data_IF_493197427571
#
_entry.id   IF_493197427571
#
_cell.length_a   1.000
_cell.length_b   1.000
_cell.length_c   1.000
_cell.angle_alpha   90.00
_cell.angle_beta   90.00
_cell.angle_gamma   90.00
#
_symmetry.space_group_name_H-M   'P 1'
#
loop_
_entity.id
_entity.type
_entity.pdbx_description
1 polymer ?
#
# COMPACT_ATOMS: atom_id res chain seq x y z
N UNK A 1 5.46 -75.14 15.94
CA UNK A 1 6.14 -74.41 16.85
C UNK A 1 6.16 -72.84 14.85
N UNK A 2 5.21 -72.04 15.79
CA UNK A 2 5.62 -71.33 14.61
C UNK A 2 5.66 -69.62 15.67
N UNK A 3 6.43 -69.00 15.13
CA UNK A 3 7.04 -67.84 15.27
C UNK A 3 6.09 -66.90 15.17
N UNK A 4 5.23 -66.03 16.08
CA UNK A 4 5.06 -64.72 15.96
C UNK A 4 5.76 -63.60 16.31
N UNK A 5 5.96 -62.87 15.15
CA UNK A 5 7.13 -61.59 14.72
C UNK A 5 5.94 -60.28 15.08
N UNK A 6 6.35 -59.91 16.26
CA UNK A 6 5.33 -58.28 16.62
C UNK A 6 6.32 -57.25 15.90
N UNK A 7 5.75 -56.56 14.85
CA UNK A 7 6.46 -55.24 14.20
C UNK A 7 5.85 -54.21 14.98
N UNK A 8 7.19 -54.12 15.49
CA UNK A 8 6.93 -52.20 16.45
C UNK A 8 7.05 -51.19 15.55
N UNK A 9 5.67 -50.68 15.20
CA UNK A 9 6.09 -49.20 14.21
C UNK A 9 6.42 -48.11 15.91
N UNK A 10 7.36 -47.67 14.71
CA UNK A 10 8.00 -46.25 15.39
C UNK A 10 7.43 -45.38 14.59
N UNK A 11 6.47 -44.47 15.37
CA UNK A 11 5.82 -43.21 14.35
C UNK A 11 6.82 -41.99 14.86
N UNK A 12 7.00 -41.69 13.56
CA UNK A 12 8.07 -40.23 13.86
C UNK A 12 7.27 -39.17 14.11
N UNK A 13 8.03 -38.47 15.57
CA UNK A 13 7.86 -37.34 16.13
C UNK A 13 8.08 -35.94 14.88
N UNK A 14 7.10 -35.74 14.17
CA UNK A 14 7.51 -34.35 13.61
C UNK A 14 7.76 -33.16 13.99
N UNK A 15 8.22 -32.81 14.57
CA UNK A 15 9.26 -31.53 15.05
C UNK A 15 8.76 -30.52 14.17
N UNK A 16 7.43 -29.94 14.11
CA UNK A 16 6.72 -28.73 13.73
C UNK A 16 7.45 -27.51 14.05
N UNK A 17 8.87 -27.01 13.55
CA UNK A 17 9.10 -25.79 14.22
C UNK A 17 8.70 -25.05 13.51
N UNK A 18 7.40 -24.39 14.12
CA UNK A 18 6.86 -22.79 14.32
C UNK A 18 8.21 -21.62 13.72
N UNK A 19 8.49 -21.50 12.74
CA UNK A 19 8.69 -20.01 12.45
C UNK A 19 7.63 -18.82 12.25
N UNK A 20 7.72 -18.07 13.95
CA UNK A 20 7.28 -17.21 14.28
C UNK A 20 7.45 -16.06 13.26
N UNK A 21 7.02 -15.82 12.02
CA UNK A 21 7.23 -14.82 11.39
C UNK A 21 6.34 -13.41 12.42
N UNK A 22 7.83 -12.60 12.58
CA UNK A 22 7.74 -11.32 13.24
C UNK A 22 6.12 -10.82 12.42
N UNK A 23 5.17 -11.02 12.60
CA UNK A 23 3.98 -10.11 11.56
C UNK A 23 4.37 -9.03 12.02
N UNK A 24 4.28 -7.76 10.84
CA UNK A 24 4.68 -6.11 11.26
C UNK A 24 3.45 -5.69 11.99
N UNK A 25 3.41 -4.80 13.06
CA UNK A 25 2.98 -4.26 13.71
C UNK A 25 1.37 -3.73 12.93
N UNK A 26 0.38 -4.22 13.39
CA UNK A 26 -1.08 -3.80 12.58
C UNK A 26 -1.34 -2.68 12.84
N UNK A 27 -1.61 -1.84 11.80
CA UNK A 27 -1.86 -0.61 11.11
C UNK A 27 -3.39 -0.34 11.64
N UNK A 28 -3.95 0.39 12.09
CA UNK A 28 -5.69 0.50 12.59
C UNK A 28 -5.92 1.42 11.50
N UNK A 29 -7.29 1.07 10.95
CA UNK A 29 -7.90 2.22 10.37
C UNK A 29 -8.04 3.57 11.17
N UNK A 30 -8.08 4.81 10.67
CA UNK A 30 -8.21 6.09 11.89
C UNK A 30 -9.57 6.14 12.13
N UNK A 31 -10.69 5.60 11.03
CA UNK A 31 -11.96 5.58 11.42
C UNK A 31 -12.42 4.49 11.38
N UNK A 32 -13.71 4.58 11.89
CA UNK A 32 -14.75 3.83 12.18
C UNK A 32 -16.05 3.76 11.29
N UNK A 33 -16.25 3.02 10.40
CA UNK A 33 -17.38 3.26 9.56
C UNK A 33 -19.01 2.80 10.68
N UNK A 34 -19.53 4.28 10.52
CA UNK A 34 -20.84 3.92 10.90
C UNK A 34 -21.83 2.83 10.63
N UNK A 35 -22.51 2.21 11.73
CA UNK A 35 -23.58 1.36 11.24
C UNK A 35 -23.82 0.68 12.51
N UNK A 36 -24.61 -0.35 12.38
CA UNK A 36 -24.87 -1.46 13.51
C UNK A 36 -24.00 -2.66 13.10
N UNK A 37 -23.66 -3.31 14.36
CA UNK A 37 -22.87 -4.46 14.74
C UNK A 37 -23.34 -5.54 13.67
N UNK A 38 -22.58 -6.49 13.32
CA UNK A 38 -23.04 -7.62 12.41
C UNK A 38 -24.08 -8.47 13.14
N UNK A 39 -25.43 -8.94 12.71
CA UNK A 39 -25.84 -10.02 13.32
C UNK A 39 -25.46 -11.77 13.47
N UNK A 40 -25.51 -12.66 14.72
CA UNK A 40 -25.21 -13.96 14.38
C UNK A 40 -25.24 -14.15 12.98
N UNK A 41 -26.76 -13.88 12.66
CA UNK A 41 -26.71 -14.39 10.90
C UNK A 41 -26.11 -14.46 10.36
N UNK A 42 -25.87 -12.92 9.71
CA UNK A 42 -24.52 -12.26 8.82
C UNK A 42 -23.20 -13.18 9.24
N UNK A 43 -22.95 -13.05 10.40
CA UNK A 43 -21.62 -14.02 10.64
C UNK A 43 -21.38 -14.97 10.43
N UNK A 44 -22.54 -15.99 10.58
CA UNK A 44 -22.53 -17.15 10.18
C UNK A 44 -22.54 -17.31 8.59
N UNK A 45 -23.42 -16.52 7.47
CA UNK A 45 -23.16 -16.44 6.29
C UNK A 45 -21.71 -15.78 5.67
N UNK A 46 -21.20 -14.87 6.51
CA UNK A 46 -19.73 -14.45 5.98
C UNK A 46 -18.86 -15.98 6.04
N UNK A 47 -19.07 -16.80 7.73
CA UNK A 47 -18.18 -17.74 7.41
C UNK A 47 -18.28 -19.16 6.38
N UNK A 48 -19.69 -19.20 6.02
CA UNK A 48 -20.04 -19.51 4.76
C UNK A 48 -19.29 -19.79 3.54
N UNK A 49 -19.45 -18.33 3.21
CA UNK A 49 -18.57 -17.83 1.91
C UNK A 49 -17.29 -18.20 2.06
N UNK A 50 -16.59 -17.80 3.34
CA UNK A 50 -15.50 -17.93 3.60
C UNK A 50 -15.05 -19.55 2.82
N UNK A 51 -15.82 -20.63 3.61
CA UNK A 51 -15.42 -22.08 3.16
C UNK A 51 -15.94 -22.09 1.47
N UNK A 52 -16.93 -21.93 1.33
CA UNK A 52 -17.49 -22.55 -0.11
C UNK A 52 -17.03 -21.56 -1.03
N UNK A 53 -16.97 -20.59 -1.14
CA UNK A 53 -16.95 -19.22 -2.22
C UNK A 53 -14.94 -19.34 -2.06
N UNK A 54 -14.68 -19.90 -3.45
CA UNK A 54 -13.19 -19.62 -3.90
C UNK A 54 -13.40 -17.88 -4.22
N UNK A 55 -12.13 -17.25 -3.63
CA UNK A 55 -12.26 -15.85 -4.17
C UNK A 55 -10.58 -16.01 -4.72
N UNK A 56 -10.26 -15.99 -6.26
CA UNK A 56 -9.05 -15.93 -7.16
C UNK A 56 -8.44 -14.66 -6.89
N UNK A 57 -9.08 -13.82 -7.77
CA UNK A 57 -8.53 -12.65 -7.75
C UNK A 57 -8.27 -12.00 -6.12
N UNK A 58 -8.86 -12.36 -5.14
CA UNK A 58 -8.15 -11.60 -3.74
C UNK A 58 -6.72 -12.53 -2.72
N UNK A 59 -7.23 -13.51 -3.81
CA UNK A 59 -5.73 -14.14 -3.40
C UNK A 59 -4.52 -14.10 -4.22
N UNK A 60 -4.99 -13.20 -4.94
CA UNK A 60 -3.64 -12.86 -5.66
C UNK A 60 -2.91 -11.94 -5.92
N UNK A 61 -3.81 -10.71 -4.41
CA UNK A 61 -3.10 -9.49 -4.16
C UNK A 61 -1.98 -10.34 -2.56
N UNK A 62 -0.77 -10.59 -3.40
CA UNK A 62 -0.29 -11.18 -2.28
C UNK A 62 1.02 -10.64 -2.59
N UNK A 63 1.56 -9.32 -3.01
CA UNK A 63 2.79 -8.83 -2.35
C UNK A 63 1.82 -7.49 -1.78
N UNK A 64 2.86 -7.15 -0.62
CA UNK A 64 2.47 -6.03 0.41
C UNK A 64 3.63 -5.00 -0.07
N UNK A 65 3.03 -3.38 -0.24
CA UNK A 65 4.18 -2.32 -0.31
C UNK A 65 3.52 -1.24 1.04
N UNK A 66 4.17 -1.00 1.43
CA UNK A 66 3.77 0.33 1.99
C UNK A 66 4.65 1.91 0.99
N UNK A 67 3.92 2.71 1.48
CA UNK A 67 4.68 4.10 1.16
C UNK A 67 3.57 5.51 1.40
N UNK A 68 3.36 6.39 0.73
CA UNK A 68 2.74 7.41 0.82
C UNK A 68 2.21 8.37 -0.19
N UNK A 69 1.37 8.92 -0.09
CA UNK A 69 0.30 9.55 -1.05
C UNK A 69 -0.08 11.19 -0.48
N UNK A 70 0.26 12.09 -1.52
CA UNK A 70 -0.75 13.11 -1.14
C UNK A 70 -1.69 13.34 -2.66
N UNK A 71 -2.51 14.67 -2.33
CA UNK A 71 -3.73 14.82 -3.36
C UNK A 71 -3.18 15.74 -4.63
N UNK A 72 -3.15 15.01 -5.70
CA UNK A 72 -2.91 16.33 -6.75
C UNK A 72 -2.98 17.40 -6.72
N UNK A 73 -2.28 18.33 -6.81
CA UNK A 73 -2.43 19.86 -6.34
C UNK A 73 -2.20 20.46 -4.73
N UNK A 74 -2.27 19.49 -3.84
CA UNK A 74 -2.33 19.81 -2.86
C UNK A 74 -1.04 18.66 -1.79
N UNK A 75 -0.10 19.24 -1.68
CA UNK A 75 1.52 18.28 -1.14
C UNK A 75 1.35 18.25 -0.19
N UNK A 76 0.81 19.36 1.15
CA UNK A 76 0.16 19.45 1.84
C UNK A 76 -0.48 18.35 3.14
N UNK A 77 -1.45 17.60 2.28
CA UNK A 77 -2.21 16.87 2.66
C UNK A 77 -1.60 15.33 2.09
N UNK A 78 -1.13 14.44 3.18
CA UNK A 78 -0.56 13.41 3.01
C UNK A 78 -0.87 12.35 3.47
N UNK A 79 -0.95 11.21 3.34
CA UNK A 79 -1.29 9.85 4.10
C UNK A 79 -0.36 8.59 3.52
N UNK A 80 0.24 7.91 4.62
CA UNK A 80 0.31 6.34 4.35
C UNK A 80 -0.79 5.50 3.81
N UNK A 81 -0.35 4.77 2.58
CA UNK A 81 -0.65 4.14 1.74
C UNK A 81 -0.69 2.57 2.02
N UNK A 82 -1.55 1.27 2.30
CA UNK A 82 -1.02 -0.12 2.28
C UNK A 82 -1.69 -0.63 0.96
N UNK A 83 -0.62 -0.85 0.07
CA UNK A 83 -0.87 -1.17 -0.98
C UNK A 83 -0.52 -2.98 -1.14
N UNK A 84 -1.90 -3.75 -1.48
CA UNK A 84 -1.84 -5.15 -1.88
C UNK A 84 -2.05 -5.31 -2.96
N UNK A 85 -0.94 -5.80 -3.90
CA UNK A 85 -0.42 -6.16 -5.50
C UNK A 85 -1.02 -7.04 -5.74
N UNK A 86 -1.36 -7.19 -6.71
CA UNK A 86 -1.21 -8.47 -8.04
C UNK A 86 -0.27 -8.38 -9.08
N UNK A 87 0.24 -8.98 -9.30
CA UNK A 87 1.43 -8.72 -10.52
C UNK A 87 0.79 -9.78 -11.77
N UNK A 88 -0.02 -8.54 -13.04
CA UNK A 88 -0.80 -9.49 -13.80
C UNK A 88 0.29 -9.69 -15.06
N UNK A 89 1.36 -9.10 -15.22
CA UNK A 89 2.81 -9.51 -15.86
C UNK A 89 3.75 -9.42 -15.83
N UNK A 90 4.82 -9.19 -16.35
CA UNK A 90 5.76 -8.13 -16.34
C UNK A 90 6.48 -6.96 -16.23
N UNK A 91 5.13 -6.36 -16.63
CA UNK A 91 4.76 -4.80 -17.50
C UNK A 91 3.90 -4.28 -16.69
N UNK A 92 2.74 -4.60 -15.65
CA UNK A 92 1.80 -4.25 -15.23
C UNK A 92 1.39 -5.26 -13.86
N UNK A 93 1.10 -4.23 -12.71
CA UNK A 93 1.04 -4.63 -11.67
C UNK A 93 -0.58 -3.49 -11.72
N UNK A 94 -1.60 -4.00 -10.32
CA UNK A 94 -2.30 -3.81 -9.72
C UNK A 94 -2.65 -3.97 -8.20
N UNK A 95 -3.04 -2.74 -7.68
CA UNK A 95 -3.17 -2.72 -6.27
C UNK A 95 -4.16 -2.20 -5.61
N UNK A 96 -4.54 -2.83 -4.58
CA UNK A 96 -5.54 -2.32 -3.85
C UNK A 96 -5.29 -1.53 -2.73
N UNK A 97 -5.51 -0.51 -2.50
CA UNK A 97 -4.93 0.39 -1.36
C UNK A 97 -5.96 0.33 0.20
N UNK A 98 -5.12 0.37 1.22
CA UNK A 98 -6.26 0.29 2.60
C UNK A 98 -5.37 1.11 3.24
N UNK A 99 -6.35 1.34 4.62
CA UNK A 99 -6.10 2.49 5.49
C UNK A 99 -5.44 1.98 6.47
N UNK A 100 -4.50 1.05 6.07
CA UNK A 100 -4.44 0.02 7.59
C UNK A 100 -3.61 -1.40 6.86
N UNK A 101 -3.25 -2.15 8.02
CA UNK A 101 -3.05 -4.12 7.78
C UNK A 101 -3.77 -4.83 8.31
N UNK A 102 -5.08 -4.27 9.33
CA UNK A 102 -5.80 -5.42 9.57
C UNK A 102 -7.41 -5.57 8.91
N UNK A 103 -7.56 -6.41 9.40
CA UNK A 103 -9.47 -6.93 8.82
C UNK A 103 -10.37 -5.75 8.70
N UNK A 104 -10.38 -5.02 9.42
CA UNK A 104 -11.17 -3.91 9.54
C UNK A 104 -10.71 -2.62 8.96
N UNK A 105 -9.57 -2.63 8.32
CA UNK A 105 -8.82 -1.85 7.18
C UNK A 105 -10.15 -1.19 6.41
N UNK A 106 -10.77 0.40 5.77
CA UNK A 106 -11.00 -0.07 4.68
C UNK A 106 -9.93 0.43 3.85
N UNK A 107 -10.72 0.23 2.39
CA UNK A 107 -10.00 0.60 1.29
C UNK A 107 -10.39 1.42 0.80
N UNK A 108 -9.08 2.41 0.61
CA UNK A 108 -8.99 3.60 0.24
C UNK A 108 -8.77 3.93 -0.58
N UNK A 109 -8.61 3.35 -2.40
CA UNK A 109 -7.99 3.17 -4.05
C UNK A 109 -7.93 2.26 -4.33
N UNK A 110 -7.70 2.19 -5.54
CA UNK A 110 -6.51 1.31 -6.37
C UNK A 110 -5.18 1.94 -7.09
N UNK A 111 -4.12 1.52 -7.11
CA UNK A 111 -3.28 1.69 -7.84
C UNK A 111 -3.21 1.01 -9.32
N UNK A 112 -2.52 1.57 -10.12
CA UNK A 112 -2.39 0.59 -11.43
C UNK A 112 -0.58 1.32 -11.53
N UNK A 113 0.32 -0.04 -11.66
CA UNK A 113 1.50 0.23 -11.87
C UNK A 113 2.10 -0.07 -13.08
N UNK A 114 2.82 0.51 -14.43
CA UNK A 114 3.26 0.27 -15.32
C UNK A 114 4.76 0.57 -15.48
N UNK A 115 5.73 -0.18 -16.11
CA UNK A 115 6.93 -0.34 -16.39
C UNK A 115 7.27 0.78 -17.39
N UNK A 116 8.13 1.73 -17.68
CA UNK A 116 8.79 2.77 -18.75
C UNK A 116 8.60 2.96 -19.90
N UNK A 117 8.53 1.08 -20.26
CA UNK A 117 8.11 0.77 -21.67
C UNK A 117 6.68 1.06 -22.26
N UNK A 118 5.82 0.80 -21.17
CA UNK A 118 4.65 0.65 -20.96
C UNK A 118 3.62 2.70 -21.15
N UNK A 119 4.69 3.33 -20.28
CA UNK A 119 4.26 4.64 -20.02
C UNK A 119 5.22 5.06 -20.93
N UNK A 120 6.19 5.62 -21.67
CA UNK A 120 6.72 6.21 -22.71
C UNK A 120 5.53 6.05 -23.48
N UNK A 121 4.49 4.63 -24.05
CA UNK A 121 3.84 4.50 -25.16
C UNK A 121 2.39 5.30 -24.92
N UNK A 122 2.14 5.63 -23.15
CA UNK A 122 0.81 6.02 -23.31
C UNK A 122 0.68 7.80 -24.36
N UNK A 123 -0.48 8.12 -24.18
CA UNK A 123 -0.93 9.18 -24.97
C UNK A 123 -0.70 10.34 -24.41
N UNK A 124 0.02 11.41 -24.46
CA UNK A 124 0.44 12.61 -24.01
C UNK A 124 -0.69 13.23 -22.55
N UNK A 125 -1.63 13.20 -23.26
CA UNK A 125 -3.09 13.56 -22.28
C UNK A 125 -2.98 12.80 -21.13
N UNK A 126 -2.62 11.65 -21.37
CA UNK A 126 -2.82 10.72 -19.91
C UNK A 126 -1.45 10.55 -18.86
N UNK A 127 -0.28 10.98 -19.45
CA UNK A 127 0.46 11.05 -18.81
C UNK A 127 0.79 11.39 -17.71
N UNK A 128 0.38 13.11 -17.45
CA UNK A 128 0.33 13.58 -15.97
C UNK A 128 -1.07 13.18 -15.27
N UNK A 129 -1.47 12.12 -15.43
CA UNK A 129 -2.45 11.30 -14.54
C UNK A 129 -1.20 10.43 -13.52
N UNK A 130 -0.22 9.64 -13.92
CA UNK A 130 0.42 8.99 -13.33
C UNK A 130 2.25 9.65 -12.62
N UNK A 131 2.62 9.21 -11.30
CA UNK A 131 3.73 9.69 -10.61
C UNK A 131 4.84 8.43 -11.33
N UNK A 132 5.75 8.79 -11.08
CA UNK A 132 6.93 7.80 -11.12
C UNK A 132 7.65 7.39 -9.88
N UNK A 133 7.89 5.92 -9.52
CA UNK A 133 8.38 5.41 -8.35
C UNK A 133 9.91 5.47 -8.39
N UNK A 134 10.72 6.34 -8.51
CA UNK A 134 11.65 6.05 -8.86
C UNK A 134 12.31 6.89 -7.41
N UNK A 135 12.13 7.94 -6.78
CA UNK A 135 12.28 8.61 -5.35
C UNK A 135 11.65 8.02 -4.62
N UNK A 136 10.82 7.56 -4.62
CA UNK A 136 9.90 6.80 -3.38
C UNK A 136 11.20 5.47 -3.20
N UNK A 137 11.45 4.60 -4.17
CA UNK A 137 11.88 3.73 -3.99
C UNK A 137 13.92 3.87 -3.37
N UNK A 138 14.40 4.81 -4.05
CA UNK A 138 15.43 5.53 -3.86
C UNK A 138 15.89 6.13 -2.79
N UNK A 139 14.69 6.53 -2.06
CA UNK A 139 14.80 7.33 -0.48
C UNK A 139 14.35 6.46 0.85
N UNK A 140 13.75 5.41 0.28
CA UNK A 140 13.55 4.67 1.15
C UNK A 140 12.36 4.46 1.89
N UNK A 141 11.29 5.66 1.06
CA UNK A 141 9.97 5.93 1.70
C UNK A 141 8.96 4.74 1.08
N UNK A 142 9.06 4.11 -0.35
CA UNK A 142 8.23 2.90 -0.45
C UNK A 142 9.13 1.48 -0.12
N UNK A 143 8.40 0.99 0.68
CA UNK A 143 8.94 -0.06 1.43
C UNK A 143 8.30 -1.59 1.38
N UNK A 144 9.09 -2.56 1.43
CA UNK A 144 7.86 -3.77 1.36
C UNK A 144 8.72 -4.54 2.46
N UNK A 145 7.19 -4.50 3.79
CA UNK A 145 7.77 -4.79 5.60
C UNK A 145 8.21 -6.29 5.49
N UNK A 146 8.88 -7.27 6.68
CA UNK A 146 8.73 -8.52 6.25
C UNK A 146 8.93 -9.59 5.69
N UNK A 147 9.64 -9.12 4.19
CA UNK A 147 10.42 -10.20 3.83
C UNK A 147 12.06 -9.98 3.87
N UNK A 148 12.70 -10.98 3.47
CA UNK A 148 14.29 -10.70 3.16
C UNK A 148 14.78 -9.65 2.70
N UNK A 149 15.83 -9.10 3.10
CA UNK A 149 16.21 -7.92 2.38
C UNK A 149 16.58 -8.29 0.88
N UNK A 150 16.91 -9.10 0.35
CA UNK A 150 17.21 -9.52 -0.64
C UNK A 150 16.22 -9.36 -1.68
N UNK A 151 14.97 -9.83 -1.06
CA UNK A 151 13.73 -9.93 -1.96
C UNK A 151 13.36 -8.61 -1.72
N UNK A 152 13.27 -7.85 -1.05
CA UNK A 152 12.97 -6.81 -0.88
C UNK A 152 13.74 -5.62 -1.93
N UNK A 153 15.20 -6.39 -2.23
CA UNK A 153 15.97 -5.24 -2.83
C UNK A 153 15.77 -5.59 -4.67
N UNK A 154 15.78 -7.09 -4.89
CA UNK A 154 14.70 -7.05 -5.93
C UNK A 154 13.55 -6.74 -6.18
N UNK A 155 12.61 -7.17 -5.80
CA UNK A 155 11.31 -6.04 -5.58
C UNK A 155 11.57 -4.35 -5.73
N UNK A 156 12.14 -3.58 -5.05
CA UNK A 156 12.38 -1.87 -5.39
C UNK A 156 13.10 -2.26 -6.80
N UNK A 157 14.10 -2.85 -7.05
CA UNK A 157 14.63 -2.90 -8.51
C UNK A 157 13.31 -2.80 -9.84
N UNK A 158 12.81 -3.62 -9.31
CA UNK A 158 11.51 -3.79 -10.63
C UNK A 158 11.24 -2.36 -10.63
N UNK A 159 10.56 -1.96 -9.41
CA UNK A 159 10.02 -0.69 -8.68
C UNK A 159 10.61 0.72 -9.00
N UNK A 160 12.03 1.09 -9.46
CA UNK A 160 12.50 1.90 -9.94
C UNK A 160 11.98 2.68 -11.23
N UNK A 161 11.81 1.64 -12.59
CA UNK A 161 11.66 1.82 -13.23
C UNK A 161 10.12 1.85 -13.61
N UNK A 162 9.13 2.46 -12.43
CA UNK A 162 7.39 1.81 -13.19
C UNK A 162 6.97 3.45 -12.65
N UNK A 163 5.89 3.98 -13.18
CA UNK A 163 5.32 4.53 -12.73
C UNK A 163 3.72 3.86 -12.31
N UNK A 164 3.15 4.78 -11.53
CA UNK A 164 1.91 4.74 -10.61
C UNK A 164 0.51 5.45 -11.34
N UNK A 165 -0.71 5.38 -11.47
CA UNK A 165 -1.74 5.84 -11.45
C UNK A 165 -2.53 5.47 -10.12
N UNK A 166 -3.04 6.61 -9.36
CA UNK A 166 -3.27 6.41 -8.00
C UNK A 166 -4.80 6.70 -7.76
N UNK A 167 -6.00 6.27 -7.60
CA UNK A 167 -6.99 7.17 -7.60
C UNK A 167 -7.78 6.66 -5.63
N UNK A 168 -7.80 7.51 -5.01
CA UNK A 168 -8.30 7.61 -3.71
C UNK A 168 -9.73 7.80 -3.49
N UNK A 169 -10.88 6.65 -3.57
CA UNK A 169 -12.27 6.70 -3.52
C UNK A 169 -12.93 6.92 -2.08
N UNK A 170 -11.91 6.81 -0.66
CA UNK A 170 -12.47 7.11 0.55
C UNK A 170 -10.66 7.76 1.55
N UNK A 171 -11.24 9.12 2.14
CA UNK A 171 -10.47 9.64 2.54
C UNK A 171 -10.32 9.72 3.85
N UNK A 172 -10.00 8.53 4.59
CA UNK A 172 -10.16 8.61 5.89
C UNK A 172 -9.18 9.39 6.77
N UNK A 173 -8.42 9.56 6.01
CA UNK A 173 -6.70 10.84 6.36
C UNK A 173 -7.91 12.15 6.61
N UNK A 174 -8.89 12.41 5.79
CA UNK A 174 -9.53 13.33 6.41
C UNK A 174 -10.53 13.33 7.32
N UNK A 175 -10.45 11.59 8.43
CA UNK A 175 -11.66 11.67 9.59
C UNK A 175 -13.01 11.48 9.22
N UNK A 176 -13.26 10.67 7.31
CA UNK A 176 -14.38 10.45 6.62
C UNK A 176 -14.39 9.11 6.95
N UNK A 177 -15.81 9.00 8.08
CA UNK A 177 -16.44 8.32 8.29
C UNK A 177 -16.90 6.75 7.07
N UNK A 178 -16.97 7.77 6.02
CA UNK A 178 -17.61 7.22 4.69
C UNK A 178 -17.03 7.76 3.54
N UNK A 179 -17.17 6.33 2.60
CA UNK A 179 -16.73 7.09 1.04
C UNK A 179 -17.33 8.15 0.37
N UNK A 180 -17.29 9.68 1.06
CA UNK A 180 -17.77 10.15 0.83
C UNK A 180 -17.03 11.43 -0.20
N UNK A 181 -17.67 12.25 -1.42
CA UNK A 181 -16.82 12.93 -2.77
C UNK A 181 -17.08 11.86 -3.69
N UNK A 182 -16.35 12.78 -4.67
CA UNK A 182 -15.59 11.72 -6.06
C UNK A 182 -14.37 11.24 -5.80
N UNK A 183 -13.84 10.29 -6.53
CA UNK A 183 -12.09 9.67 -7.01
C UNK A 183 -11.50 10.87 -6.80
N UNK A 184 -10.15 11.03 -5.92
CA UNK A 184 -9.13 11.83 -6.08
C UNK A 184 -8.09 11.21 -6.75
N UNK A 185 -7.75 11.72 -7.49
CA UNK A 185 -6.21 11.48 -8.23
C UNK A 185 -4.96 11.90 -6.94
N UNK A 186 -4.03 10.99 -6.91
CA UNK A 186 -2.83 10.47 -5.96
C UNK A 186 -1.90 11.18 -6.85
N UNK A 187 -0.38 11.18 -5.59
CA UNK A 187 0.04 11.53 -6.30
C UNK A 187 1.43 10.60 -5.16
N UNK A 188 2.80 10.64 -6.00
CA UNK A 188 3.86 10.25 -4.72
C UNK A 188 5.07 11.42 -4.96
N UNK A 189 6.17 11.11 -4.19
CA UNK A 189 7.02 12.27 -4.08
C UNK A 189 8.11 11.88 -4.95
N UNK A 190 8.50 13.04 -5.58
CA UNK A 190 9.92 13.08 -5.99
C UNK A 190 11.00 13.42 -5.52
N UNK A 191 11.35 14.43 -4.32
CA UNK A 191 12.50 14.53 -3.31
C UNK A 191 12.34 14.91 -2.78
N UNK A 192 13.47 14.82 -1.57
CA UNK A 192 13.57 15.30 -0.54
C UNK A 192 13.16 16.65 0.42
N UNK A 193 12.50 16.08 1.49
CA UNK A 193 12.16 17.37 1.80
C UNK A 193 10.46 17.58 1.70
N UNK A 194 9.70 17.18 1.06
CA UNK A 194 8.25 16.80 0.74
C UNK A 194 7.77 16.14 1.50
N UNK A 195 8.01 15.12 1.51
CA UNK A 195 7.16 14.10 2.64
C UNK A 195 7.10 15.32 4.19
N UNK A 196 6.45 15.08 4.83
CA UNK A 196 5.61 15.23 6.32
C UNK A 196 6.71 14.47 6.92
N UNK A 197 7.48 15.15 7.79
CA UNK A 197 8.87 14.41 8.77
C UNK A 197 8.20 13.88 10.01
N UNK A 198 6.96 14.20 10.28
CA UNK A 198 6.26 13.47 11.91
C UNK A 198 5.65 12.12 10.98
N UNK A 199 4.91 12.30 9.98
CA UNK A 199 4.09 11.11 9.37
C UNK A 199 5.08 10.07 9.02
N UNK A 200 6.46 10.09 8.39
CA UNK A 200 7.50 9.16 8.34
C UNK A 200 8.25 8.88 9.32
N UNK A 201 8.34 9.51 10.51
CA UNK A 201 8.70 8.75 11.77
C UNK A 201 7.75 8.19 12.62
N UNK A 202 6.38 8.75 12.37
CA UNK A 202 5.20 7.60 13.03
C UNK A 202 5.07 6.50 12.04
N UNK A 203 5.13 6.54 11.04
CA UNK A 203 5.15 4.86 9.87
C UNK A 203 6.19 4.18 10.38
N UNK A 204 7.53 4.92 10.37
CA UNK A 204 8.84 4.42 10.58
C UNK A 204 9.10 3.50 11.96
N UNK A 205 8.68 3.83 12.75
CA UNK A 205 8.54 3.33 14.33
C UNK A 205 7.54 2.36 14.21
N UNK A 206 6.05 2.35 14.07
CA UNK A 206 5.43 1.45 14.00
C UNK A 206 6.05 0.09 12.78
N UNK A 207 6.47 0.31 11.86
CA UNK A 207 6.86 -0.60 10.93
C UNK A 207 8.54 -1.12 11.26
N UNK A 208 9.24 -0.80 11.88
CA UNK A 208 10.65 -0.83 12.06
C UNK A 208 11.31 -0.62 11.01
N UNK A 209 10.89 0.22 10.61
CA UNK A 209 11.92 0.61 9.09
C UNK A 209 12.94 2.12 9.36
N UNK A 210 14.01 1.64 8.84
CA UNK A 210 15.10 2.79 9.14
C UNK A 210 15.17 3.20 7.71
N UNK A 211 14.75 4.43 7.40
CA UNK A 211 14.86 4.39 5.79
C UNK A 211 16.07 5.12 5.19
N UNK A 212 17.04 5.14 6.33
CA UNK A 212 18.93 5.68 6.46
C UNK A 212 19.67 4.20 5.42
N UNK A 213 18.99 3.20 6.66
CA UNK A 213 19.63 1.71 6.03
C UNK A 213 18.91 1.65 4.66
N UNK A 214 17.96 1.52 4.41
CA UNK A 214 17.43 1.22 3.08
C UNK A 214 17.54 2.46 1.66
N UNK A 215 18.24 3.32 1.99
CA UNK A 215 18.55 4.30 1.30
C UNK A 215 20.15 4.01 0.89
N UNK A 216 21.02 3.57 1.92
CA UNK A 216 22.27 2.91 1.88
C UNK A 216 22.29 1.47 1.06
N UNK A 217 21.24 0.83 1.31
CA UNK A 217 21.48 -0.30 0.73
C UNK A 217 20.43 -0.09 -0.52
N UNK A 218 19.99 0.70 -1.32
CA UNK A 218 19.21 0.58 -2.47
C UNK A 218 20.30 1.42 -3.33
N UNK A 219 21.69 2.28 -2.85
CA UNK A 219 22.36 3.36 -3.57
C UNK A 219 22.80 2.35 -5.17
N UNK A 220 23.00 1.25 -4.94
CA UNK A 220 22.81 0.25 -6.88
C UNK A 220 21.88 0.03 -7.54
N UNK A 221 20.88 0.66 -7.33
CA UNK A 221 19.63 0.41 -7.66
C UNK A 221 19.61 1.52 -8.35
N UNK A 222 19.68 1.19 -10.29
CA UNK A 222 19.93 2.61 -10.95
C UNK A 222 18.37 3.08 -10.62
N UNK A 223 18.32 4.33 -11.05
CA UNK A 223 17.00 5.12 -10.98
C UNK A 223 17.19 5.94 -12.58
N UNK A 224 16.12 5.44 -13.46
CA UNK A 224 15.86 6.02 -14.36
C UNK A 224 15.84 7.35 -15.15
N UNK A 225 16.54 7.68 -15.67
CA UNK A 225 15.84 9.43 -16.24
C UNK A 225 14.54 9.72 -16.17
N UNK A 226 13.40 10.67 -15.46
CA UNK A 226 12.04 10.93 -15.32
C UNK A 226 12.00 10.82 -16.48
N UNK A 227 10.49 10.53 -17.29
CA UNK A 227 9.88 10.93 -18.67
C UNK A 227 9.26 12.76 -17.90
N UNK A 228 9.86 13.42 -18.89
CA UNK A 228 9.31 14.68 -18.38
C UNK A 228 7.75 15.60 -18.28
N UNK A 229 6.60 13.84 -18.79
CA UNK A 229 5.35 14.18 -18.87
C UNK A 229 4.55 13.71 -17.80
N UNK A 230 5.60 12.22 -16.74
CA UNK A 230 5.01 12.25 -15.77
C UNK A 230 4.85 13.23 -14.76
N UNK A 231 4.12 12.87 -13.36
CA UNK A 231 4.49 13.96 -12.10
C UNK A 231 3.99 15.18 -12.39
N UNK A 232 3.02 15.36 -13.31
CA UNK A 232 2.17 16.60 -14.08
C UNK A 232 2.16 17.77 -13.45
N UNK A 233 2.22 17.38 -12.00
CA UNK A 233 1.81 18.15 -11.03
C UNK A 233 3.10 19.43 -10.50
N UNK A 234 4.23 19.13 -10.72
CA UNK A 234 5.41 19.43 -10.61
C UNK A 234 5.80 20.50 -11.74
N UNK A 235 4.81 20.58 -12.75
CA UNK A 235 4.76 21.57 -13.67
C UNK A 235 3.71 22.22 -13.98
N UNK A 236 2.66 22.12 -12.89
CA UNK A 236 1.37 22.56 -12.65
C UNK A 236 0.42 22.70 -13.38
N UNK A 237 0.35 21.12 -14.23
CA UNK A 237 -0.27 20.25 -14.50
C UNK A 237 -1.38 19.18 -13.49
N UNK A 238 -2.37 20.30 -12.31
CA UNK A 238 -3.11 19.76 -11.09
C UNK A 238 -4.19 19.29 -11.88
N UNK A 239 -4.57 18.04 -11.80
CA UNK A 239 -5.71 17.47 -12.45
C UNK A 239 -6.30 16.20 -10.67
N UNK A 240 -7.96 17.24 -10.96
CA UNK A 240 -8.27 16.61 -10.13
C UNK A 240 -9.73 16.98 -10.55
N UNK A 241 -10.74 16.02 -10.51
CA UNK A 241 -12.52 15.98 -11.11
C UNK A 241 -13.05 16.82 -10.00
N UNK A 242 -13.96 17.47 -10.61
CA UNK A 242 -14.88 18.40 -9.79
C UNK A 242 -15.85 17.55 -8.90
N UNK A 243 -15.73 18.12 -8.03
CA UNK A 243 -16.70 17.49 -6.56
C UNK A 243 -17.90 18.05 -6.57
N UNK A 244 -18.91 17.90 -7.35
CA UNK A 244 -20.28 18.10 -6.80
C UNK A 244 -21.09 18.44 -5.61
N UNK A 245 -20.40 17.53 -4.80
CA UNK A 245 -20.98 17.46 -3.14
C UNK A 245 -20.36 18.40 -2.49
N UNK A 246 -19.25 19.18 -2.56
CA UNK A 246 -18.55 19.46 -1.97
C UNK A 246 -18.05 18.98 -0.68
N UNK A 247 -17.19 17.76 -0.77
CA UNK A 247 -16.66 16.93 0.36
C UNK A 247 -15.34 17.17 0.50
N UNK A 248 -14.60 17.25 -0.73
CA UNK A 248 -12.87 17.74 -0.60
C UNK A 248 -12.85 18.52 0.49
N UNK A 249 -11.97 18.34 1.49
CA UNK A 249 -11.15 19.38 2.25
C UNK A 249 -10.43 18.98 2.29
N UNK A 250 -9.22 19.04 1.25
CA UNK A 250 -7.89 19.43 1.60
C UNK A 250 -6.82 19.72 2.55
N UNK A 251 -7.64 19.86 3.69
CA UNK A 251 -6.78 20.56 4.68
C UNK A 251 -6.13 19.30 5.81
N UNK A 252 -5.37 19.35 6.55
CA UNK A 252 -4.93 17.78 7.39
C UNK A 252 -5.75 18.27 8.40
N UNK A 253 -5.99 16.76 9.07
CA UNK A 253 -6.70 16.68 9.89
C UNK A 253 -6.92 17.16 11.14
N UNK A 254 -7.57 17.95 11.98
CA UNK A 254 -7.55 18.21 13.19
C UNK A 254 -6.94 17.92 14.31
N UNK A 255 -6.89 16.70 14.40
CA UNK A 255 -6.45 15.40 15.22
C UNK A 255 -5.29 14.94 15.07
N UNK A 256 -4.31 14.58 15.98
CA UNK A 256 -2.73 14.37 15.73
C UNK A 256 -3.57 12.45 15.51
N UNK A 257 -2.94 11.66 14.68
CA UNK A 257 -2.89 10.33 14.18
C UNK A 257 -2.22 9.75 15.60
N UNK A 258 -3.30 8.58 16.11
CA UNK A 258 -2.82 7.45 17.12
C UNK A 258 -1.36 6.72 16.72
N UNK A 259 -0.59 6.53 17.32
CA UNK A 259 0.62 6.20 16.68
C UNK A 259 0.43 4.56 16.20
N UNK A 260 -0.53 3.83 16.40
CA UNK A 260 -1.01 2.83 16.06
C UNK A 260 -2.00 2.61 14.40
N UNK A 261 -2.36 4.00 14.35
CA UNK A 261 -3.17 4.27 12.98
C UNK A 261 -2.14 4.72 12.06
N UNK A 262 -3.15 4.53 10.91
CA UNK A 262 -2.46 4.80 9.53
C UNK A 262 -1.81 6.33 9.75
N UNK A 263 -0.58 6.71 8.93
CA UNK A 263 0.03 7.81 9.32
C UNK A 263 -0.76 8.90 8.34
N UNK A 264 -0.44 10.26 8.45
CA UNK A 264 -1.04 11.18 7.88
C UNK A 264 -0.46 12.37 7.92
N UNK A 265 0.04 13.93 6.80
CA UNK A 265 0.42 14.87 7.99
C UNK A 265 -0.88 15.56 9.12
N UNK A 266 0.27 16.31 9.70
CA UNK A 266 -0.54 17.08 10.42
C UNK A 266 -0.41 18.66 10.34
N UNK A 267 -1.35 19.03 10.67
CA UNK A 267 -1.10 20.98 10.92
C UNK A 267 0.23 21.52 11.34
#
# INVERSE_FOLDING_TARGET
>A
MHAIQTFRAVLPVACSLFVWGCSSVATQSPVEAPGRPETAGTQLLEAGAAVLQAKPPIDALNAYLNGFHFYNGQPDAQMEAHHYCAVLNEDVIQCVIYDGTTKDAKIMGVEYIIDANLFAKLPAAEKPLWHSHGYEVSSGQLSAPNIPASAEHALMTRLAHTYGKTWHTWHTDQDKRLPLGVPQLMMGFTADGQADPAMVRQRNQRLQLDTRKSKVQRADIPIPPLDPAANGWEQGNIIQLTDPTGQHVHSPAASPTPNDANSRSSP
#
